data_IF_081720776938
#
_entry.id   IF_081720776938
#
_cell.length_a   1.000
_cell.length_b   1.000
_cell.length_c   1.000
_cell.angle_alpha   90.00
_cell.angle_beta   90.00
_cell.angle_gamma   90.00
#
_symmetry.space_group_name_H-M   'P 1'
#
loop_
_entity.id
_entity.type
_entity.pdbx_description
1 polymer ?
#
# COMPACT_ATOMS: atom_id res chain seq x y z
N UNK A 1 -5.13 -21.23 -24.43
CA UNK A 1 -6.02 -22.01 -24.53
C UNK A 1 -5.67 -22.66 -26.04
N UNK A 2 -5.59 -23.93 -25.93
CA UNK A 2 -5.44 -24.58 -27.50
C UNK A 2 -6.87 -24.74 -28.22
N UNK A 3 -6.52 -25.10 -29.44
CA UNK A 3 -7.73 -25.19 -30.10
C UNK A 3 -8.98 -26.21 -29.70
N UNK A 4 -8.56 -27.07 -29.08
CA UNK A 4 -9.13 -28.39 -28.93
C UNK A 4 -10.27 -27.73 -27.74
N UNK A 5 -9.59 -26.80 -26.62
CA UNK A 5 -10.12 -26.31 -25.54
C UNK A 5 -11.08 -24.98 -25.79
N UNK A 6 -10.92 -24.40 -27.10
CA UNK A 6 -11.62 -23.65 -27.79
C UNK A 6 -13.24 -23.81 -28.06
N UNK A 7 -13.08 -25.13 -28.86
CA UNK A 7 -13.95 -26.06 -29.49
C UNK A 7 -14.71 -26.58 -28.42
N UNK A 8 -14.08 -26.90 -27.27
CA UNK A 8 -14.70 -27.20 -25.65
C UNK A 8 -15.71 -26.45 -25.27
N UNK A 9 -14.77 -24.59 -25.20
CA UNK A 9 -15.95 -23.95 -24.99
C UNK A 9 -17.04 -23.52 -25.64
N UNK A 10 -16.99 -23.35 -26.99
CA UNK A 10 -17.73 -22.75 -28.13
C UNK A 10 -18.76 -23.83 -27.50
N UNK A 11 -18.75 -25.09 -27.74
CA UNK A 11 -19.66 -26.35 -27.35
C UNK A 11 -20.56 -26.45 -25.97
N UNK A 12 -19.49 -26.04 -25.12
CA UNK A 12 -20.09 -25.38 -24.05
C UNK A 12 -21.46 -23.86 -23.47
N UNK A 13 -20.99 -22.93 -24.16
CA UNK A 13 -21.27 -21.76 -25.07
C UNK A 13 -22.86 -21.79 -25.04
N UNK A 14 -22.25 -23.28 -26.20
CA UNK A 14 -23.64 -23.11 -27.53
C UNK A 14 -24.89 -23.74 -26.59
N UNK A 15 -24.41 -24.56 -25.71
CA UNK A 15 -25.65 -25.51 -24.85
C UNK A 15 -26.24 -24.41 -23.85
N UNK A 16 -25.54 -23.44 -23.49
CA UNK A 16 -25.99 -22.32 -22.69
C UNK A 16 -26.98 -21.29 -23.22
N UNK A 17 -26.49 -21.00 -24.72
CA UNK A 17 -26.64 -19.75 -24.63
C UNK A 17 -27.35 -20.66 -26.58
N UNK A 18 -28.08 -21.02 -26.98
CA UNK A 18 -28.10 -22.10 -28.48
C UNK A 18 -28.46 -20.62 -29.66
N UNK A 19 -27.96 -20.03 -29.48
CA UNK A 19 -28.14 -18.62 -30.39
C UNK A 19 -26.88 -18.28 -30.84
N UNK A 20 -26.10 -19.00 -30.42
CA UNK A 20 -23.86 -18.93 -30.46
C UNK A 20 -23.76 -20.09 -31.36
N UNK A 21 -24.32 -21.26 -31.96
CA UNK A 21 -24.38 -22.68 -32.15
C UNK A 21 -24.50 -22.04 -33.81
N UNK A 22 -23.47 -22.75 -34.62
CA UNK A 22 -23.01 -22.49 -36.34
C UNK A 22 -23.47 -24.29 -36.64
N UNK A 23 -24.64 -24.15 -37.30
CA UNK A 23 -24.48 -25.93 -37.69
C UNK A 23 -23.83 -26.02 -39.30
N UNK A 24 -23.14 -24.90 -40.11
CA UNK A 24 -22.31 -25.18 -41.06
C UNK A 24 -21.04 -25.26 -40.23
N UNK A 25 -20.35 -26.64 -40.86
CA UNK A 25 -19.08 -26.51 -40.83
C UNK A 25 -18.24 -25.84 -41.04
N UNK A 26 -18.28 -25.13 -42.23
CA UNK A 26 -17.22 -23.96 -42.61
C UNK A 26 -17.28 -23.05 -41.91
N UNK A 27 -18.52 -22.32 -41.29
CA UNK A 27 -18.50 -21.47 -39.97
C UNK A 27 -17.82 -21.97 -38.90
N UNK A 28 -18.33 -23.11 -38.51
CA UNK A 28 -17.91 -23.34 -36.85
C UNK A 28 -16.14 -23.60 -37.03
N UNK A 29 -15.70 -23.91 -37.87
CA UNK A 29 -14.28 -23.65 -38.39
C UNK A 29 -13.55 -22.55 -38.30
N UNK A 30 -14.30 -21.52 -38.98
CA UNK A 30 -13.81 -20.04 -39.11
C UNK A 30 -14.43 -19.62 -37.77
N UNK A 31 -15.20 -19.56 -36.72
CA UNK A 31 -15.35 -19.13 -35.51
C UNK A 31 -14.69 -19.88 -34.83
N UNK A 32 -13.96 -21.06 -34.57
CA UNK A 32 -12.89 -21.82 -33.73
C UNK A 32 -11.75 -21.00 -34.27
N UNK A 33 -11.47 -20.99 -35.41
CA UNK A 33 -10.01 -19.87 -35.34
C UNK A 33 -9.63 -18.50 -34.87
N UNK A 34 -11.16 -18.19 -35.38
CA UNK A 34 -11.12 -15.97 -35.03
C UNK A 34 -10.93 -16.86 -33.01
N UNK A 35 -11.68 -17.44 -32.55
CA UNK A 35 -11.65 -17.81 -31.11
C UNK A 35 -10.65 -17.93 -30.60
N UNK A 36 -10.24 -18.46 -31.44
CA UNK A 36 -8.76 -19.09 -30.93
C UNK A 36 -7.21 -17.83 -31.03
N UNK A 37 -7.35 -16.92 -32.00
CA UNK A 37 -6.69 -15.75 -32.27
C UNK A 37 -6.91 -15.42 -31.29
N UNK A 38 -7.98 -14.95 -30.60
CA UNK A 38 -8.23 -13.55 -29.62
C UNK A 38 -8.08 -14.54 -28.21
N UNK A 39 -8.22 -15.57 -27.98
CA UNK A 39 -8.10 -16.31 -26.59
C UNK A 39 -7.00 -17.09 -26.58
N UNK A 40 -6.13 -17.47 -27.35
CA UNK A 40 -5.02 -18.22 -27.19
C UNK A 40 -4.09 -18.10 -26.18
N UNK A 41 -3.96 -16.35 -25.59
CA UNK A 41 -3.02 -16.37 -24.29
C UNK A 41 -3.94 -16.67 -22.84
N UNK A 42 -5.13 -16.82 -22.92
CA UNK A 42 -6.14 -17.41 -22.29
C UNK A 42 -6.02 -18.52 -21.93
N UNK A 43 -5.86 -18.97 -20.73
CA UNK A 43 -5.80 -20.15 -20.05
C UNK A 43 -7.41 -20.90 -19.93
N UNK A 44 -7.34 -22.01 -19.79
CA UNK A 44 -8.90 -22.81 -19.72
C UNK A 44 -9.24 -22.23 -18.07
N UNK A 45 -8.44 -22.91 -17.16
CA UNK A 45 -8.42 -22.83 -15.85
C UNK A 45 -6.89 -22.10 -15.48
N UNK A 46 -6.72 -21.88 -13.89
CA UNK A 46 -5.33 -21.45 -13.37
C UNK A 46 -5.68 -22.44 -12.30
N UNK A 47 -4.86 -22.75 -11.46
CA UNK A 47 -4.88 -23.56 -9.96
C UNK A 47 -5.42 -22.55 -9.23
N UNK A 48 -5.76 -21.44 -9.37
CA UNK A 48 -6.13 -19.77 -8.67
C UNK A 48 -6.98 -19.17 -8.87
N UNK A 49 -8.10 -19.78 -9.26
CA UNK A 49 -9.62 -19.14 -9.18
C UNK A 49 -10.06 -18.65 -10.48
N UNK A 50 -9.19 -18.45 -11.93
CA UNK A 50 -9.07 -18.02 -12.82
C UNK A 50 -10.25 -19.71 -13.74
N UNK A 51 -11.26 -19.29 -14.25
CA UNK A 51 -11.93 -20.57 -15.38
C UNK A 51 -12.60 -19.23 -16.09
N UNK A 52 -12.39 -19.94 -17.20
CA UNK A 52 -13.25 -19.45 -18.40
C UNK A 52 -14.93 -19.80 -18.75
N UNK A 53 -15.16 -20.89 -17.88
CA UNK A 53 -16.36 -21.46 -18.43
C UNK A 53 -17.09 -20.66 -16.76
N UNK A 54 -16.45 -20.16 -16.23
CA UNK A 54 -17.30 -19.47 -15.10
C UNK A 54 -17.37 -17.95 -15.05
N UNK A 55 -16.48 -17.57 -16.19
CA UNK A 55 -16.65 -16.05 -17.08
C UNK A 55 -17.88 -15.89 -17.99
N UNK A 56 -18.10 -17.17 -18.67
CA UNK A 56 -18.49 -17.34 -19.87
C UNK A 56 -20.20 -17.50 -19.05
N UNK A 57 -20.05 -18.19 -17.97
CA UNK A 57 -21.69 -18.56 -17.26
C UNK A 57 -22.36 -16.89 -16.53
N UNK A 58 -21.53 -16.39 -16.02
CA UNK A 58 -21.37 -14.87 -15.59
C UNK A 58 -22.27 -13.89 -16.68
N UNK A 59 -21.23 -14.02 -18.02
CA UNK A 59 -21.53 -13.40 -18.90
C UNK A 59 -22.84 -13.39 -19.50
N UNK A 60 -23.19 -14.34 -20.01
CA UNK A 60 -24.82 -15.13 -20.25
C UNK A 60 -25.85 -15.36 -19.17
N UNK A 61 -25.69 -14.86 -17.42
CA UNK A 61 -26.79 -14.54 -16.92
C UNK A 61 -27.15 -12.70 -16.62
N UNK A 62 -25.65 -12.52 -17.16
CA UNK A 62 -26.03 -10.53 -16.53
C UNK A 62 -26.24 -10.16 -18.03
N UNK A 63 -25.63 -10.49 -18.98
CA UNK A 63 -25.85 -9.90 -20.31
C UNK A 63 -27.05 -10.39 -21.28
N UNK A 64 -28.06 -9.67 -21.85
CA UNK A 64 -28.48 -9.80 -23.32
C UNK A 64 -28.25 -10.01 -23.92
N UNK A 65 -26.77 -9.69 -24.47
CA UNK A 65 -26.39 -10.05 -25.94
C UNK A 65 -25.57 -11.49 -25.71
N UNK A 66 -25.22 -11.76 -27.11
CA UNK A 66 -24.52 -13.16 -26.90
C UNK A 66 -22.66 -12.62 -26.91
N UNK A 67 -22.33 -13.53 -26.04
CA UNK A 67 -21.00 -13.36 -26.10
C UNK A 67 -19.59 -13.71 -27.07
N UNK A 68 -18.99 -12.52 -26.81
CA UNK A 68 -17.70 -12.64 -27.57
C UNK A 68 -17.03 -12.87 -26.90
N UNK A 69 -15.57 -13.48 -27.99
CA UNK A 69 -14.00 -13.31 -27.47
C UNK A 69 -13.58 -12.20 -26.30
N UNK A 70 -13.66 -11.17 -26.66
CA UNK A 70 -13.49 -9.87 -25.57
C UNK A 70 -14.26 -9.98 -24.25
N UNK A 71 -15.26 -10.44 -23.79
CA UNK A 71 -15.88 -11.18 -23.00
C UNK A 71 -15.22 -11.79 -22.16
N UNK A 72 -14.36 -12.48 -22.42
CA UNK A 72 -13.58 -13.59 -21.49
C UNK A 72 -12.17 -13.21 -21.75
N UNK A 73 -11.31 -12.39 -22.86
CA UNK A 73 -10.24 -11.96 -22.83
C UNK A 73 -10.19 -10.51 -21.65
N UNK A 74 -10.93 -9.56 -21.44
CA UNK A 74 -11.10 -8.46 -20.66
C UNK A 74 -10.75 -8.91 -19.29
N UNK A 75 -12.13 -10.13 -18.93
CA UNK A 75 -11.88 -10.73 -17.63
C UNK A 75 -10.83 -11.09 -16.95
N UNK A 76 -9.90 -12.30 -18.42
CA UNK A 76 -8.95 -12.33 -18.09
C UNK A 76 -7.16 -11.66 -17.70
N UNK A 77 -7.58 -10.50 -18.42
CA UNK A 77 -6.68 -9.03 -18.31
C UNK A 77 -6.66 -8.27 -17.09
N UNK A 78 -8.11 -8.10 -16.47
CA UNK A 78 -7.98 -7.47 -15.17
C UNK A 78 -7.94 -8.97 -14.07
N UNK A 79 -8.15 -10.04 -14.33
CA UNK A 79 -7.39 -10.83 -13.69
C UNK A 79 -6.03 -10.99 -13.03
N UNK A 80 -5.21 -11.03 -14.53
CA UNK A 80 -3.99 -11.18 -14.72
C UNK A 80 -3.42 -9.81 -14.15
N UNK A 81 -3.73 -8.74 -13.92
CA UNK A 81 -3.07 -7.39 -13.67
C UNK A 81 -3.13 -7.19 -12.24
N UNK A 82 -4.79 -7.82 -11.57
CA UNK A 82 -5.13 -7.55 -10.26
C UNK A 82 -3.80 -8.57 -9.21
N UNK A 83 -3.77 -10.07 -9.50
CA UNK A 83 -2.65 -10.17 -9.52
C UNK A 83 -1.19 -9.78 -9.39
N UNK A 84 -0.61 -9.26 -10.59
CA UNK A 84 0.22 -8.54 -10.23
C UNK A 84 0.39 -7.19 -9.84
N UNK A 85 -0.49 -7.12 -9.41
CA UNK A 85 -0.78 -5.92 -8.87
C UNK A 85 -0.62 -5.70 -7.20
N UNK A 86 -0.98 -7.33 -6.55
CA UNK A 86 -0.66 -7.84 -5.40
C UNK A 86 0.91 -8.53 -4.82
N UNK A 87 1.20 -8.56 -6.55
CA UNK A 87 2.98 -9.43 -6.11
C UNK A 87 3.82 -8.27 -6.34
N UNK A 88 4.56 -9.07 -4.76
CA UNK A 88 5.87 -8.06 -4.77
C UNK A 88 6.84 -8.97 -5.02
N UNK A 89 7.84 -8.97 -5.78
CA UNK A 89 9.07 -9.75 -6.43
C UNK A 89 9.97 -10.20 -5.08
N UNK A 90 9.65 -11.68 -5.09
CA UNK A 90 11.20 -11.58 -3.66
C UNK A 90 12.50 -11.59 -4.36
N UNK A 91 13.75 -11.72 -3.54
CA UNK A 91 14.82 -11.19 -3.72
C UNK A 91 14.81 -12.63 -4.34
N UNK A 92 15.61 -13.18 -5.75
CA UNK A 92 16.30 -14.03 -5.82
C UNK A 92 16.91 -14.94 -5.65
N UNK A 93 17.18 -16.45 -5.72
CA UNK A 93 18.42 -17.27 -5.33
C UNK A 93 19.20 -17.07 -5.97
N UNK A 94 19.40 -16.59 -7.30
CA UNK A 94 20.62 -16.23 -7.94
C UNK A 94 21.76 -15.48 -7.58
N UNK A 95 22.85 -15.40 -7.56
CA UNK A 95 23.67 -14.22 -7.18
C UNK A 95 23.63 -12.99 -7.88
N UNK A 96 23.23 -12.43 -6.91
CA UNK A 96 23.09 -10.83 -6.87
C UNK A 96 24.24 -9.99 -8.08
N UNK A 97 25.73 -10.39 -8.36
CA UNK A 97 26.21 -9.89 -8.97
C UNK A 97 26.01 -10.00 -10.45
N UNK A 98 25.59 -11.24 -11.04
CA UNK A 98 25.07 -12.13 -11.82
C UNK A 98 24.25 -11.14 -12.58
N UNK A 99 23.82 -10.08 -12.82
CA UNK A 99 22.37 -9.75 -13.29
C UNK A 99 21.82 -10.03 -14.36
N UNK A 100 22.35 -10.56 -15.30
CA UNK A 100 21.83 -11.19 -16.25
C UNK A 100 20.75 -12.81 -15.43
N UNK A 101 21.15 -13.55 -14.76
CA UNK A 101 20.23 -14.30 -13.93
C UNK A 101 19.30 -14.08 -13.40
N UNK A 102 19.75 -13.20 -12.27
CA UNK A 102 19.09 -12.29 -11.60
C UNK A 102 17.43 -11.29 -11.84
N UNK A 103 17.98 -10.76 -13.37
CA UNK A 103 16.97 -10.10 -13.99
C UNK A 103 15.90 -11.06 -14.46
N UNK A 104 16.93 -12.25 -14.87
CA UNK A 104 15.94 -13.69 -15.80
C UNK A 104 14.44 -14.39 -14.76
N UNK A 105 15.61 -14.23 -13.44
CA UNK A 105 14.34 -15.07 -12.43
C UNK A 105 13.37 -14.19 -12.12
N UNK A 106 13.68 -12.93 -11.61
CA UNK A 106 12.63 -11.84 -11.63
C UNK A 106 11.63 -11.68 -12.65
N UNK A 107 11.86 -12.05 -13.74
CA UNK A 107 11.09 -11.86 -15.11
C UNK A 107 10.20 -12.95 -15.53
N UNK A 108 10.83 -14.91 -14.98
CA UNK A 108 10.07 -15.83 -14.87
C UNK A 108 8.87 -15.59 -13.86
N UNK A 109 9.37 -15.32 -12.32
CA UNK A 109 8.44 -15.07 -11.19
C UNK A 109 7.36 -14.24 -11.59
N UNK A 110 7.44 -12.93 -12.15
CA UNK A 110 6.12 -12.10 -12.70
C UNK A 110 5.92 -12.62 -13.69
N UNK A 111 5.92 -13.76 -15.02
CA UNK A 111 5.39 -14.32 -15.80
C UNK A 111 4.31 -15.73 -15.39
N UNK A 112 5.32 -16.18 -14.40
CA UNK A 112 4.31 -17.55 -13.72
C UNK A 112 3.20 -16.99 -13.29
N UNK A 113 3.16 -15.87 -12.11
CA UNK A 113 2.51 -15.33 -11.34
C UNK A 113 1.41 -14.59 -12.36
N UNK A 114 1.71 -13.92 -13.74
CA UNK A 114 0.77 -13.58 -14.97
C UNK A 114 0.02 -14.77 -15.56
N UNK A 115 0.38 -15.70 -15.75
CA UNK A 115 0.03 -16.87 -16.58
C UNK A 115 -0.78 -17.82 -15.46
N UNK A 116 -0.95 -17.26 -14.20
CA UNK A 116 -1.47 -17.83 -12.87
C UNK A 116 -1.10 -19.01 -12.40
N UNK A 117 0.11 -19.74 -12.91
CA UNK A 117 0.87 -20.88 -12.55
C UNK A 117 1.42 -20.44 -10.68
N UNK A 118 1.99 -19.91 -10.50
CA UNK A 118 2.42 -19.54 -9.38
C UNK A 118 1.53 -18.46 -8.46
N UNK A 119 1.51 -18.39 -7.02
CA UNK A 119 0.55 -17.55 -6.38
C UNK A 119 1.23 -16.21 -6.30
N UNK A 120 0.74 -15.02 -6.50
CA UNK A 120 1.33 -14.03 -5.59
C UNK A 120 1.95 -13.96 -4.61
N UNK A 121 3.38 -13.65 -4.53
CA UNK A 121 4.12 -13.43 -3.40
C UNK A 121 4.10 -11.98 -2.96
N UNK A 122 3.42 -12.00 -1.42
CA UNK A 122 3.34 -10.70 -0.74
C UNK A 122 4.90 -10.29 0.01
N UNK A 123 4.52 -9.00 0.24
CA UNK A 123 5.90 -8.99 1.14
C UNK A 123 5.06 -8.81 2.24
N UNK A 124 5.83 -9.43 3.58
CA UNK A 124 5.46 -9.30 4.74
C UNK A 124 4.82 -7.95 5.11
N UNK A 125 3.80 -7.47 5.78
CA UNK A 125 3.66 -6.26 6.32
C UNK A 125 4.40 -5.61 7.22
N UNK A 126 5.32 -4.57 6.98
CA UNK A 126 5.69 -4.42 8.35
C UNK A 126 5.25 -3.26 9.34
N UNK A 127 4.73 -4.18 10.36
CA UNK A 127 3.89 -3.95 11.17
C UNK A 127 4.52 -4.39 12.28
N UNK A 128 4.35 -3.82 13.59
CA UNK A 128 4.30 -3.86 14.97
C UNK A 128 3.25 -4.95 15.03
N UNK A 129 3.68 -6.65 15.77
CA UNK A 129 2.66 -7.61 15.76
C UNK A 129 1.62 -7.19 16.62
N UNK A 130 0.50 -8.09 16.29
CA UNK A 130 -0.50 -7.73 17.32
C UNK A 130 -0.44 -7.70 18.90
N UNK A 131 0.86 -8.04 19.11
CA UNK A 131 1.06 -8.07 20.26
C UNK A 131 2.25 -6.70 20.57
N UNK A 132 2.17 -6.02 19.61
CA UNK A 132 3.07 -4.60 19.62
C UNK A 132 4.51 -4.68 19.43
N UNK A 133 5.20 -3.93 19.57
CA UNK A 133 6.76 -3.93 19.51
C UNK A 133 7.58 -4.77 20.59
N UNK A 134 8.31 -6.17 19.48
CA UNK A 134 9.34 -6.68 20.30
C UNK A 134 9.52 -6.34 21.19
N UNK A 135 9.47 -6.58 23.01
CA UNK A 135 10.19 -6.32 24.18
C UNK A 135 11.85 -5.91 24.46
N UNK A 136 12.23 -7.23 23.39
CA UNK A 136 13.79 -6.71 23.29
C UNK A 136 14.31 -5.94 22.20
N UNK A 137 13.68 -5.47 21.34
CA UNK A 137 13.82 -4.25 20.10
C UNK A 137 13.46 -3.17 21.32
N UNK A 138 12.48 -2.68 22.04
CA UNK A 138 11.53 -1.97 22.72
C UNK A 138 13.10 -1.43 23.56
N UNK A 139 13.91 -2.57 24.25
CA UNK A 139 14.67 -2.59 25.34
C UNK A 139 15.94 -1.37 24.87
N UNK A 140 16.50 -2.33 23.52
CA UNK A 140 17.45 -2.28 22.49
C UNK A 140 17.32 -0.39 22.20
N UNK A 141 16.13 -0.26 21.41
CA UNK A 141 15.70 1.08 21.44
C UNK A 141 15.91 2.52 22.23
N UNK A 142 15.49 1.77 23.39
CA UNK A 142 15.98 2.02 25.13
C UNK A 142 17.43 2.90 25.11
N UNK A 143 17.72 1.67 24.88
CA UNK A 143 19.21 1.68 25.33
C UNK A 143 19.94 2.83 23.90
N UNK A 144 19.68 2.38 22.97
CA UNK A 144 20.18 3.30 21.85
C UNK A 144 20.04 4.88 22.10
N UNK A 145 18.46 5.08 23.11
CA UNK A 145 17.94 6.36 23.13
C UNK A 145 17.40 7.44 21.43
N UNK A 146 18.00 8.50 22.00
CA UNK A 146 17.68 9.13 20.55
C UNK A 146 18.05 8.25 18.95
N UNK A 147 17.70 8.17 18.12
CA UNK A 147 17.72 8.30 16.84
C UNK A 147 19.01 9.26 16.28
N UNK A 148 18.58 10.27 17.02
CA UNK A 148 19.70 11.64 16.23
C UNK A 148 20.93 11.51 17.52
N UNK A 149 22.21 10.99 17.07
CA UNK A 149 23.22 11.34 17.79
C UNK A 149 23.20 12.98 18.13
N UNK A 150 24.19 13.15 19.53
CA UNK A 150 24.35 14.04 20.52
C UNK A 150 24.79 15.12 19.76
N UNK A 151 25.87 14.64 18.75
CA UNK A 151 26.73 15.50 17.69
C UNK A 151 25.85 16.02 16.80
N UNK A 152 25.31 15.10 15.73
CA UNK A 152 24.36 15.86 15.01
C UNK A 152 23.03 16.32 15.36
N UNK A 153 22.69 16.12 16.39
CA UNK A 153 21.45 17.73 17.28
C UNK A 153 22.50 18.94 17.33
N UNK A 154 23.45 18.76 17.80
CA UNK A 154 24.02 19.91 18.05
C UNK A 154 24.33 21.31 16.40
N UNK A 155 24.81 20.23 15.88
CA UNK A 155 25.00 20.66 14.34
C UNK A 155 23.63 20.77 13.75
N UNK A 156 22.89 20.96 13.70
CA UNK A 156 21.36 20.88 13.83
C UNK A 156 20.72 22.68 14.38
N UNK A 157 21.51 22.78 15.31
CA UNK A 157 20.74 24.08 16.35
C UNK A 157 20.41 25.16 15.22
N UNK A 158 21.49 25.42 14.04
CA UNK A 158 20.75 26.76 13.52
C UNK A 158 19.60 26.49 12.99
N UNK A 159 19.48 25.53 12.27
CA UNK A 159 17.99 25.21 11.26
C UNK A 159 17.14 24.73 12.12
N UNK A 160 16.81 24.73 13.61
CA UNK A 160 15.86 24.15 14.35
C UNK A 160 15.93 25.31 15.79
N UNK A 161 16.66 26.75 16.16
CA UNK A 161 16.72 27.55 16.96
C UNK A 161 15.66 27.28 17.96
N UNK A 162 13.75 27.53 17.66
CA UNK A 162 13.15 27.17 18.83
C UNK A 162 13.65 25.85 19.13
N UNK A 163 13.36 24.78 18.54
CA UNK A 163 13.61 23.59 18.92
C UNK A 163 14.62 23.45 20.15
N UNK A 164 16.00 23.60 19.78
CA UNK A 164 17.50 24.04 20.13
C UNK A 164 17.05 24.60 21.63
N UNK A 165 16.17 25.64 21.79
CA UNK A 165 16.17 27.00 22.80
C UNK A 165 15.41 25.71 24.03
N UNK A 166 14.53 24.95 23.74
CA UNK A 166 13.39 23.94 24.54
C UNK A 166 14.52 22.98 25.02
N UNK A 167 15.20 22.36 24.25
CA UNK A 167 15.83 21.13 24.87
C UNK A 167 16.92 21.14 25.78
N UNK A 168 17.47 22.86 25.47
CA UNK A 168 18.35 23.39 26.57
C UNK A 168 17.67 24.14 27.51
N UNK A 169 16.41 24.66 27.92
CA UNK A 169 15.67 24.74 28.75
C UNK A 169 15.36 23.27 29.59
N UNK A 170 15.15 22.43 29.23
CA UNK A 170 14.40 21.06 29.91
C UNK A 170 15.89 20.51 30.10
N UNK A 171 16.97 20.63 29.94
CA UNK A 171 18.24 20.11 30.38
C UNK A 171 18.79 21.20 31.62
N UNK A 172 18.35 22.07 31.52
CA UNK A 172 17.92 23.16 32.90
C UNK A 172 17.39 22.74 34.02
N UNK A 173 16.26 21.90 33.63
CA UNK A 173 15.82 21.31 34.56
C UNK A 173 14.02 22.66 34.36
N UNK A 174 13.93 23.62 33.66
CA UNK A 174 12.80 24.59 33.34
C UNK A 174 11.84 23.40 32.81
N UNK A 175 10.26 24.07 32.99
CA UNK A 175 9.27 23.31 32.56
C UNK A 175 9.17 23.27 31.00
N UNK A 176 8.79 22.34 30.85
CA UNK A 176 8.54 21.63 29.34
C UNK A 176 7.30 22.14 28.87
N UNK A 177 7.07 23.15 28.01
CA UNK A 177 5.41 23.72 27.77
C UNK A 177 5.00 22.93 27.13
N UNK A 178 6.08 22.22 26.34
CA UNK A 178 5.29 20.96 25.29
C UNK A 178 4.75 19.81 25.38
N UNK A 179 4.64 19.29 27.14
CA UNK A 179 4.45 18.30 27.56
C UNK A 179 2.99 18.04 28.01
N UNK A 180 2.53 19.47 28.34
CA UNK A 180 1.30 19.61 28.45
C UNK A 180 0.23 19.94 27.18
N UNK A 181 -1.23 19.83 27.32
CA UNK A 181 -2.10 20.41 26.33
C UNK A 181 -2.35 21.93 26.32
N UNK A 182 -2.23 22.82 25.18
CA UNK A 182 -2.65 24.46 25.13
C UNK A 182 -3.68 24.34 26.08
N UNK A 183 -4.56 24.74 26.69
CA UNK A 183 -5.55 25.23 26.93
C UNK A 183 -6.49 26.45 26.33
N UNK A 184 -5.18 27.16 25.78
CA UNK A 184 -6.11 27.96 25.47
C UNK A 184 -5.68 27.84 23.71
N UNK A 185 -4.64 27.74 23.13
CA UNK A 185 -4.93 27.08 21.42
C UNK A 185 -5.20 25.75 21.45
N UNK A 186 -5.62 25.00 22.01
CA UNK A 186 -5.77 23.24 22.16
C UNK A 186 -4.59 22.87 21.47
N UNK A 187 -3.62 23.50 21.24
CA UNK A 187 -2.48 22.95 21.01
C UNK A 187 -1.73 21.82 21.08
N UNK A 188 -1.77 20.44 21.25
CA UNK A 188 -1.80 19.11 21.79
C UNK A 188 0.25 18.68 22.21
N UNK A 189 0.14 18.12 23.11
CA UNK A 189 1.58 17.68 23.31
C UNK A 189 2.44 17.23 22.90
N UNK A 190 3.29 17.96 22.50
CA UNK A 190 4.77 17.77 21.38
C UNK A 190 4.37 18.95 20.00
N UNK A 191 3.37 19.43 20.03
CA UNK A 191 2.68 20.41 19.09
C UNK A 191 3.20 21.84 20.08
N UNK A 192 3.28 23.14 18.82
CA UNK A 192 3.63 24.38 19.44
C UNK A 192 2.39 25.15 19.23
N UNK A 193 2.41 25.95 20.25
CA UNK A 193 1.17 26.96 20.28
C UNK A 193 0.69 27.57 18.49
N UNK A 194 0.05 27.38 18.48
CA UNK A 194 -0.44 28.28 17.84
C UNK A 194 -1.06 29.75 17.51
N UNK A 195 -0.77 30.66 16.25
CA UNK A 195 -1.64 32.32 16.07
C UNK A 195 -2.23 32.28 14.90
N UNK A 196 -3.49 33.24 14.87
CA UNK A 196 -4.23 33.27 13.49
C UNK A 196 -3.21 33.80 12.98
N UNK A 197 -3.03 33.45 11.57
CA UNK A 197 -2.27 34.65 10.61
C UNK A 197 -3.24 35.19 10.02
N UNK A 198 -3.41 36.61 10.44
CA UNK A 198 -4.28 37.66 9.64
C UNK A 198 -3.57 38.20 8.54
N UNK A 199 -4.25 38.39 7.84
CA UNK A 199 -4.03 38.57 6.51
C UNK A 199 -4.02 40.45 6.35
N UNK A 200 -3.63 40.75 4.86
CA UNK A 200 -3.52 42.33 5.07
C UNK A 200 -4.97 43.01 5.15
N UNK A 201 -5.86 42.59 4.40
CA UNK A 201 -6.89 42.98 4.87
C UNK A 201 -7.50 42.87 6.49
N UNK A 202 -6.65 42.13 7.22
CA UNK A 202 -7.13 42.39 9.11
C UNK A 202 -8.59 40.94 9.09
N UNK A 203 -8.53 40.32 7.70
CA UNK A 203 -9.01 38.99 7.98
C UNK A 203 -8.83 37.95 8.51
N UNK A 204 -8.58 36.49 9.13
CA UNK A 204 -7.96 35.75 9.45
C UNK A 204 -7.74 34.29 8.45
N UNK A 205 -6.53 34.20 7.66
CA UNK A 205 -6.24 33.22 6.92
C UNK A 205 -5.92 31.86 7.03
N UNK A 206 -5.48 31.99 7.98
CA UNK A 206 -5.50 30.46 8.99
C UNK A 206 -4.28 30.46 10.26
N UNK A 207 -4.21 29.35 10.49
CA UNK A 207 -3.13 29.60 11.62
C UNK A 207 -1.14 29.15 11.50
N UNK A 208 -0.42 29.69 12.31
CA UNK A 208 0.87 29.76 11.91
C UNK A 208 1.62 29.22 13.65
N UNK A 209 2.49 27.98 13.58
CA UNK A 209 3.26 27.97 15.16
C UNK A 209 3.76 29.20 15.34
N UNK A 210 3.55 29.56 16.94
CA UNK A 210 4.47 30.20 17.47
C UNK A 210 5.91 30.14 18.05
N UNK A 211 6.76 30.91 17.87
CA UNK A 211 8.41 30.67 18.76
C UNK A 211 7.70 30.62 20.12
N UNK A 212 6.98 31.50 20.61
CA UNK A 212 6.79 31.37 22.48
C UNK A 212 5.30 30.91 22.62
N UNK A 213 5.66 29.84 23.70
CA UNK A 213 4.51 29.42 23.85
C UNK A 213 3.46 29.92 24.72
N UNK A 214 2.14 29.94 25.02
CA UNK A 214 1.22 30.95 25.91
C UNK A 214 1.48 30.48 27.21
N UNK A 215 1.51 31.89 27.77
CA UNK A 215 1.99 31.85 29.15
C UNK A 215 1.17 30.81 30.15
N UNK A 216 0.15 30.54 30.01
CA UNK A 216 -0.80 29.78 30.37
C UNK A 216 -0.06 28.28 30.71
N UNK A 217 0.31 27.74 29.19
CA UNK A 217 0.58 26.45 29.11
C UNK A 217 1.81 26.61 30.10
N UNK A 218 2.97 27.89 29.94
CA UNK A 218 4.31 27.29 30.88
C UNK A 218 3.79 27.20 31.97
N UNK A 219 3.05 28.08 32.80
CA UNK A 219 2.19 27.98 34.26
C UNK A 219 1.96 26.13 34.50
N UNK A 220 1.12 25.68 33.36
CA UNK A 220 0.68 24.41 33.58
C UNK A 220 1.75 23.34 33.56
N UNK A 221 2.75 23.53 32.76
CA UNK A 221 3.93 22.98 32.86
C UNK A 221 4.57 23.09 33.86
N UNK A 222 4.40 24.01 34.54
CA UNK A 222 5.40 24.44 35.98
C UNK A 222 4.78 23.54 37.04
N UNK A 223 3.53 23.69 37.05
CA UNK A 223 2.10 23.26 37.95
C UNK A 223 2.51 21.52 37.89
N UNK A 224 2.57 21.15 36.72
CA UNK A 224 2.68 19.63 36.55
C UNK A 224 4.08 18.86 36.96
N UNK A 225 5.28 19.77 36.77
CA UNK A 225 6.73 19.31 36.72
C UNK A 225 6.83 19.41 38.54
N UNK A 226 5.82 20.34 39.37
CA UNK A 226 6.42 20.38 40.54
C UNK A 226 5.14 19.54 41.39
N UNK A 227 4.13 18.80 40.60
CA UNK A 227 3.41 18.12 40.96
C UNK A 227 3.99 16.03 40.91
N UNK A 228 5.27 15.97 40.00
CA UNK A 228 5.53 14.86 39.98
C UNK A 228 6.34 14.74 41.12
N UNK A 229 6.26 13.81 41.74
CA UNK A 229 6.86 13.41 43.05
C UNK A 229 8.49 13.07 42.15
N UNK A 230 10.13 14.23 43.35
CA UNK A 230 10.87 13.34 42.76
C UNK A 230 11.74 11.79 42.88
N UNK A 231 11.00 11.44 41.93
CA UNK A 231 11.30 9.79 41.75
C UNK A 231 13.25 10.22 41.85
N UNK A 232 13.75 9.42 43.07
CA UNK A 232 14.83 8.97 43.16
C UNK A 232 14.76 7.74 42.79
#
# INVERSE_FOLDING_TARGET
MDRREIAALLAYIGRLDPRTIRTDQGEARDQLAQWHELLGEVPMATPHGWDVRVAARQHIRTSPYQILPADLARPWENYRRDRLARHSDPTPSVDPDDQAAWTAELAGTRRAVAAGTAQPAQARAITSGRDGVDPTLEARLREIGSCIPPAARAALVPYRPARAAREAAVAQGLPDALSVRCEWCLAQPGEPCRRRRIGPDGGARGTTPRATPHPGRLDLAAAQQAQQPALA
#
